data_IF_770448601242
#
_entry.id   IF_770448601242
#
_cell.length_a   1.000
_cell.length_b   1.000
_cell.length_c   1.000
_cell.angle_alpha   90.00
_cell.angle_beta   90.00
_cell.angle_gamma   90.00
#
_symmetry.space_group_name_H-M   'P 1'
#
loop_
_entity.id
_entity.type
_entity.pdbx_description
1 polymer ?
#
# COMPACT_ATOMS: atom_id res chain seq x y z
N UNK A 1 19.75 -2.88 21.92
CA UNK A 1 19.17 -1.86 20.74
C UNK A 1 17.60 -2.15 20.92
N UNK A 2 16.87 -0.68 21.24
CA UNK A 2 15.44 -1.25 20.77
C UNK A 2 15.29 -0.79 19.20
N UNK A 3 15.03 -2.00 18.48
CA UNK A 3 14.59 -1.88 16.71
C UNK A 3 13.25 -0.74 17.13
N UNK A 4 13.72 -0.32 16.08
CA UNK A 4 12.27 1.23 15.97
C UNK A 4 11.55 0.10 15.01
N UNK A 5 9.91 0.24 15.31
CA UNK A 5 8.92 -0.66 14.19
C UNK A 5 9.68 -0.44 12.65
N UNK A 6 9.30 -0.86 11.86
CA UNK A 6 9.42 -0.68 10.48
C UNK A 6 8.04 0.55 9.56
N UNK A 7 8.30 1.35 8.69
CA UNK A 7 7.10 2.39 8.44
C UNK A 7 5.90 1.71 8.32
N UNK A 8 5.71 0.34 7.55
CA UNK A 8 4.81 -0.41 7.18
C UNK A 8 4.07 -0.80 9.05
N UNK A 9 5.10 -1.45 10.25
CA UNK A 9 4.18 -1.69 10.76
C UNK A 9 3.57 -0.98 11.95
N UNK A 10 4.21 0.65 12.05
CA UNK A 10 3.32 1.81 11.91
C UNK A 10 2.23 1.97 11.11
N UNK A 11 2.23 1.79 10.24
CA UNK A 11 0.83 2.28 8.95
C UNK A 11 -0.38 1.15 9.22
N UNK A 12 0.25 0.32 9.66
CA UNK A 12 -0.71 -1.20 10.23
C UNK A 12 -1.26 -0.90 11.42
N UNK A 13 -0.68 0.42 12.51
CA UNK A 13 -1.72 0.16 13.83
C UNK A 13 -2.58 1.89 13.11
N UNK A 14 -2.59 2.16 11.94
CA UNK A 14 -3.93 3.42 11.87
C UNK A 14 -5.20 2.55 11.70
N UNK A 15 -6.39 2.73 12.35
CA UNK A 15 -7.41 2.35 12.45
C UNK A 15 -7.78 2.78 11.45
N UNK A 16 -8.86 2.19 10.68
CA UNK A 16 -9.30 2.29 8.86
C UNK A 16 -11.26 2.81 8.88
N UNK A 17 -10.88 3.66 8.92
CA UNK A 17 -12.33 4.60 8.94
C UNK A 17 -13.47 3.98 7.84
N UNK A 18 -13.13 3.66 6.85
CA UNK A 18 -13.74 2.70 5.70
C UNK A 18 -14.65 2.26 6.14
N UNK A 19 -16.06 2.38 5.61
CA UNK A 19 -17.35 1.65 5.77
C UNK A 19 -16.82 -0.06 5.11
N UNK A 20 -17.12 -1.18 5.73
CA UNK A 20 -16.73 -2.39 5.76
C UNK A 20 -17.17 -2.97 4.40
N UNK A 21 -18.39 -2.12 3.73
CA UNK A 21 -19.04 -2.89 2.40
C UNK A 21 -17.99 -2.48 1.22
N UNK A 22 -17.01 -1.07 1.45
CA UNK A 22 -16.45 -0.61 0.69
C UNK A 22 -15.17 -0.53 0.55
N UNK A 23 -14.61 -2.03 1.40
CA UNK A 23 -12.97 -2.37 1.52
C UNK A 23 -12.61 -3.14 0.66
N UNK A 24 -12.05 -3.07 -1.10
CA UNK A 24 -11.52 -3.50 -1.85
C UNK A 24 -9.93 -4.35 -1.33
N UNK A 25 -9.18 -3.36 -0.78
CA UNK A 25 -8.08 -3.39 -0.09
C UNK A 25 -7.66 -2.74 1.60
N UNK A 26 -7.24 -3.90 2.37
CA UNK A 26 -6.74 -3.30 3.39
C UNK A 26 -5.81 -1.58 3.34
N UNK A 27 -6.45 -1.13 4.65
CA UNK A 27 -5.81 0.21 4.37
C UNK A 27 -4.26 0.36 4.39
N UNK A 28 -3.52 -0.48 5.35
CA UNK A 28 -2.22 0.20 5.67
C UNK A 28 -1.49 -0.59 4.32
N UNK A 29 -2.07 -1.76 3.57
CA UNK A 29 -1.56 -1.69 1.95
C UNK A 29 -1.63 -0.23 0.76
N UNK A 30 -2.42 0.24 0.89
CA UNK A 30 -2.93 1.23 0.33
C UNK A 30 -1.55 2.65 0.96
N UNK A 31 -1.99 2.72 1.96
CA UNK A 31 -0.97 3.78 2.47
C UNK A 31 0.59 3.63 2.26
N UNK A 32 1.19 1.93 2.29
CA UNK A 32 2.46 1.80 1.66
C UNK A 32 2.54 2.13 0.66
N UNK A 33 1.54 1.90 -0.49
CA UNK A 33 1.77 2.59 -1.78
C UNK A 33 1.67 3.85 -1.79
N UNK A 34 1.21 4.49 -1.49
CA UNK A 34 0.97 6.09 -1.47
C UNK A 34 2.02 6.44 -0.92
N UNK A 35 2.77 6.23 -0.04
CA UNK A 35 4.35 6.62 0.64
C UNK A 35 5.21 6.25 -0.63
N UNK A 36 5.24 5.07 -0.73
CA UNK A 36 6.43 5.27 -1.74
C UNK A 36 5.77 5.81 -2.98
N UNK A 37 4.53 6.03 -3.66
CA UNK A 37 4.84 7.05 -4.58
C UNK A 37 4.89 8.24 -4.21
N UNK A 38 4.85 9.17 -3.01
CA UNK A 38 5.10 10.16 -2.30
C UNK A 38 6.89 10.26 -2.76
N UNK A 39 7.40 9.12 -1.96
CA UNK A 39 9.13 9.13 -2.21
C UNK A 39 9.80 9.20 -3.36
N UNK A 40 8.50 8.38 -4.31
CA UNK A 40 9.33 8.31 -5.66
C UNK A 40 8.36 9.85 -6.14
N UNK A 41 8.28 10.39 -6.09
CA UNK A 41 8.10 12.22 -6.37
C UNK A 41 6.72 11.89 -7.13
N UNK A 42 5.68 11.18 -7.15
CA UNK A 42 4.60 11.21 -7.57
C UNK A 42 3.65 12.18 -7.04
N UNK A 43 3.25 13.08 -7.83
CA UNK A 43 2.45 14.00 -7.28
C UNK A 43 1.05 13.84 -7.74
N UNK A 44 0.18 12.92 -8.28
CA UNK A 44 -1.40 12.65 -8.48
C UNK A 44 -1.19 11.14 -7.98
N UNK A 45 -3.14 10.71 -8.01
CA UNK A 45 -3.65 9.04 -7.60
C UNK A 45 -3.26 8.30 -8.57
N UNK A 46 -3.14 9.30 -10.07
CA UNK A 46 -3.51 8.59 -11.22
C UNK A 46 -1.91 8.27 -11.75
N UNK A 47 -1.25 9.01 -11.36
CA UNK A 47 0.76 8.71 -11.37
C UNK A 47 0.85 7.40 -10.46
N UNK A 48 0.52 7.41 -8.98
CA UNK A 48 0.50 6.59 -8.05
C UNK A 48 0.12 5.02 -8.46
N UNK A 49 -1.29 5.16 -9.28
CA UNK A 49 -1.90 4.10 -10.05
C UNK A 49 -1.05 3.68 -11.03
N UNK A 50 -0.35 4.51 -11.38
CA UNK A 50 0.55 4.25 -12.84
C UNK A 50 2.06 3.43 -12.50
N UNK A 51 2.59 4.30 -11.26
CA UNK A 51 3.23 3.41 -10.62
C UNK A 51 3.02 1.97 -9.85
N UNK A 52 2.33 1.99 -9.26
CA UNK A 52 1.50 0.09 -8.85
C UNK A 52 1.81 -0.74 -10.80
N UNK A 53 1.07 -0.01 -11.56
CA UNK A 53 0.45 -0.47 -12.83
C UNK A 53 2.37 -1.32 -13.52
N UNK A 54 3.38 -0.15 -13.44
CA UNK A 54 4.33 -0.45 -14.31
C UNK A 54 5.68 -1.41 -13.04
N UNK A 55 5.08 -1.60 -11.95
CA UNK A 55 6.09 -2.42 -11.11
C UNK A 55 5.73 -3.95 -10.88
N UNK A 56 4.44 -3.60 -11.05
CA UNK A 56 3.51 -5.48 -11.14
C UNK A 56 3.62 -6.01 -9.90
N UNK A 57 3.63 -7.70 -10.31
CA UNK A 57 3.56 -8.51 -9.22
C UNK A 57 4.56 -8.24 -7.80
N UNK A 58 5.91 -8.20 -8.28
CA UNK A 58 7.08 -7.83 -7.34
C UNK A 58 7.09 -6.40 -6.40
N UNK A 59 6.44 -5.11 -6.94
CA UNK A 59 6.25 -4.24 -5.44
C UNK A 59 4.85 -4.43 -4.95
N UNK A 60 3.81 -5.56 -5.57
CA UNK A 60 2.07 -5.61 -4.89
C UNK A 60 2.97 -6.09 -3.79
N UNK A 61 3.48 -7.56 -3.68
CA UNK A 61 4.66 -8.39 -2.84
C UNK A 61 4.60 -7.21 -1.77
N UNK A 62 5.99 -6.57 -2.29
CA UNK A 62 6.27 -5.63 -1.35
C UNK A 62 5.25 -4.89 -0.43
N UNK A 63 4.52 -4.42 -0.70
CA UNK A 63 3.60 -3.32 0.17
C UNK A 63 2.49 -4.38 0.20
N UNK A 64 2.17 -5.71 0.53
CA UNK A 64 1.83 -6.31 1.57
C UNK A 64 0.09 -6.50 0.65
N UNK A 65 0.34 -6.29 -1.10
CA UNK A 65 -1.02 -7.17 -1.97
C UNK A 65 -1.10 -8.78 -1.91
N UNK A 66 -1.79 -9.19 -1.50
CA UNK A 66 -1.86 -10.35 -1.36
C UNK A 66 -2.76 -10.73 -2.77
N UNK A 67 -2.13 -11.76 -4.29
CA UNK A 67 -2.35 -12.20 -5.12
C UNK A 67 -4.38 -12.27 -4.93
N UNK A 68 -4.56 -11.77 -5.71
CA UNK A 68 -6.16 -12.13 -5.98
C UNK A 68 -6.10 -13.40 -6.77
N UNK A 69 -6.65 -14.58 -6.18
CA UNK A 69 -6.69 -15.64 -6.94
C UNK A 69 -7.57 -15.68 -8.25
N UNK A 70 -6.75 -15.50 -9.35
CA UNK A 70 -7.71 -15.45 -10.75
C UNK A 70 -7.99 -17.05 -10.77
N UNK A 71 -9.32 -17.20 -10.27
CA UNK A 71 -9.60 -18.84 -10.61
C UNK A 71 -10.08 -18.71 -12.16
#
# INVERSE_FOLDING_TARGET
>A
MEVAPSLADVLATIPDPRDPSGRRYPLPVLLNLMVVGTLAGMRSLETVAQLARDHGTPLAHALGFRSAKTS
#
